data_IF_739328528544
#
_entry.id   IF_739328528544
#
_cell.length_a   1.000
_cell.length_b   1.000
_cell.length_c   1.000
_cell.angle_alpha   90.00
_cell.angle_beta   90.00
_cell.angle_gamma   90.00
#
_symmetry.space_group_name_H-M   'P 1'
#
loop_
_entity.id
_entity.type
_entity.pdbx_description
1 polymer ?
#
# COMPACT_ATOMS: atom_id res chain seq x y z
N UNK A 1 -40.55 18.31 -19.95
CA UNK A 1 -39.41 18.23 -18.73
C UNK A 1 -39.09 16.43 -18.45
N UNK A 2 -37.72 16.58 -18.45
CA UNK A 2 -36.58 15.15 -18.18
C UNK A 2 -36.81 15.24 -16.65
N UNK A 3 -36.49 14.28 -15.77
CA UNK A 3 -36.56 14.52 -14.38
C UNK A 3 -34.78 14.18 -14.41
N UNK A 4 -33.99 15.07 -13.82
CA UNK A 4 -32.87 14.56 -13.34
C UNK A 4 -32.99 13.82 -11.90
N UNK A 5 -32.19 12.69 -11.73
CA UNK A 5 -31.71 12.21 -10.60
C UNK A 5 -30.38 12.24 -9.86
N UNK A 6 -30.27 12.66 -8.71
CA UNK A 6 -29.35 12.91 -7.65
C UNK A 6 -28.63 11.70 -7.00
N UNK A 7 -27.72 11.09 -7.01
CA UNK A 7 -27.30 10.24 -6.09
C UNK A 7 -25.71 10.96 -5.21
N UNK A 8 -25.77 10.48 -4.03
CA UNK A 8 -24.48 10.25 -3.10
C UNK A 8 -23.70 11.41 -3.14
N UNK A 9 -23.05 12.29 -3.56
CA UNK A 9 -22.18 13.40 -3.22
C UNK A 9 -22.64 14.29 -4.40
N UNK A 10 -23.33 14.30 -5.64
CA UNK A 10 -24.36 14.87 -6.47
C UNK A 10 -25.73 15.58 -5.30
N UNK A 11 -25.95 14.59 -4.48
CA UNK A 11 -27.35 14.45 -4.02
C UNK A 11 -26.99 15.55 -2.62
N UNK A 12 -26.06 15.64 -2.10
CA UNK A 12 -25.00 16.30 -0.85
C UNK A 12 -25.23 17.82 -1.51
N UNK A 13 -24.33 17.83 -2.54
CA UNK A 13 -24.07 19.20 -3.41
C UNK A 13 -25.15 20.01 -3.33
N UNK A 14 -26.89 19.65 -4.02
CA UNK A 14 -27.52 20.03 -4.72
C UNK A 14 -28.77 19.67 -3.49
N UNK A 15 -28.43 19.38 -2.23
CA UNK A 15 -29.30 19.38 -1.50
C UNK A 15 -31.11 18.50 -1.65
N UNK A 16 -30.61 18.00 -2.99
CA UNK A 16 -31.93 17.20 -3.47
C UNK A 16 -31.45 15.93 -4.18
N UNK A 17 -32.70 15.44 -4.20
CA UNK A 17 -32.45 13.91 -4.80
C UNK A 17 -32.61 13.78 -5.97
N UNK A 18 -33.83 15.05 -6.57
CA UNK A 18 -34.24 15.32 -8.10
C UNK A 18 -34.38 16.25 -8.61
N UNK A 19 -34.51 17.00 -9.59
CA UNK A 19 -34.56 18.20 -10.12
C UNK A 19 -35.43 17.71 -11.81
N UNK A 20 -36.57 18.86 -11.78
CA UNK A 20 -37.04 18.57 -13.21
C UNK A 20 -36.70 19.84 -14.05
N UNK A 21 -36.15 19.39 -15.43
CA UNK A 21 -35.34 19.95 -16.25
C UNK A 21 -36.10 20.25 -17.27
N UNK A 22 -36.17 21.20 -18.17
CA UNK A 22 -36.94 21.36 -19.82
C UNK A 22 -35.78 21.31 -20.86
N UNK A 23 -35.14 20.01 -20.92
CA UNK A 23 -33.95 19.82 -21.93
C UNK A 23 -34.19 18.91 -23.00
N UNK A 24 -33.64 19.38 -24.34
CA UNK A 24 -34.10 18.47 -25.51
C UNK A 24 -32.70 17.55 -25.71
N UNK A 25 -31.90 17.45 -25.14
CA UNK A 25 -30.45 16.52 -24.71
C UNK A 25 -29.82 16.55 -23.60
N UNK A 26 -28.97 15.38 -23.06
CA UNK A 26 -28.56 14.85 -21.48
C UNK A 26 -27.89 15.85 -21.65
N UNK A 27 -26.75 17.10 -22.77
CA UNK A 27 -25.95 18.26 -22.54
C UNK A 27 -26.59 18.99 -22.16
N UNK A 28 -28.18 19.74 -22.50
CA UNK A 28 -28.76 20.44 -21.97
C UNK A 28 -29.23 20.37 -20.70
N UNK A 29 -29.61 19.64 -20.02
CA UNK A 29 -30.47 19.02 -19.07
C UNK A 29 -28.47 19.09 -17.80
N UNK A 30 -27.65 18.91 -18.22
CA UNK A 30 -26.36 19.09 -17.52
C UNK A 30 -25.69 20.40 -17.53
N UNK A 31 -26.08 21.08 -18.35
CA UNK A 31 -25.93 22.40 -18.31
C UNK A 31 -26.87 23.55 -17.28
N UNK A 32 -27.59 22.83 -17.35
CA UNK A 32 -29.01 23.64 -16.22
C UNK A 32 -28.77 23.33 -15.14
N UNK A 33 -28.56 22.35 -14.80
CA UNK A 33 -28.01 21.23 -13.67
C UNK A 33 -26.85 22.32 -12.83
N UNK A 34 -25.92 22.42 -13.79
CA UNK A 34 -24.12 23.14 -13.31
C UNK A 34 -24.64 24.81 -13.46
N UNK A 35 -25.50 25.49 -13.92
CA UNK A 35 -26.24 26.75 -14.00
C UNK A 35 -27.04 27.36 -12.74
N UNK A 36 -27.71 25.90 -12.26
CA UNK A 36 -28.67 26.13 -10.36
C UNK A 36 -27.68 25.80 -9.47
N UNK A 37 -26.32 24.59 -9.61
CA UNK A 37 -25.91 24.46 -8.43
C UNK A 37 -24.39 24.82 -8.01
N UNK A 38 -23.97 25.31 -9.47
CA UNK A 38 -22.73 26.42 -9.17
C UNK A 38 -21.11 25.09 -9.54
N UNK A 39 -20.13 25.79 -9.51
CA UNK A 39 -18.57 24.72 -9.71
C UNK A 39 -18.91 23.78 -8.85
N UNK A 40 -19.27 23.78 -7.85
CA UNK A 40 -18.62 22.33 -7.09
C UNK A 40 -19.56 20.91 -7.53
N UNK A 41 -20.63 21.55 -8.23
CA UNK A 41 -21.71 20.74 -8.70
C UNK A 41 -20.84 19.84 -10.12
N UNK A 42 -20.14 20.95 -10.94
CA UNK A 42 -19.61 21.06 -12.22
C UNK A 42 -18.49 19.71 -11.77
N UNK A 43 -17.49 20.17 -10.33
CA UNK A 43 -16.54 19.31 -10.54
C UNK A 43 -17.04 18.05 -10.09
N UNK A 44 -17.98 17.77 -9.23
CA UNK A 44 -18.77 16.74 -8.97
C UNK A 44 -19.02 15.76 -10.61
N UNK A 45 -19.90 15.88 -11.41
CA UNK A 45 -20.49 15.63 -12.73
C UNK A 45 -19.16 15.26 -13.52
N UNK A 46 -17.71 16.35 -13.42
CA UNK A 46 -16.46 15.59 -14.21
C UNK A 46 -16.29 14.18 -14.07
N UNK A 47 -16.78 13.22 -13.24
CA UNK A 47 -16.61 12.07 -12.98
C UNK A 47 -17.68 11.17 -12.95
N UNK A 48 -18.98 11.24 -12.80
CA UNK A 48 -20.07 10.89 -12.78
C UNK A 48 -20.26 10.13 -14.12
N UNK A 49 -20.66 8.97 -13.98
CA UNK A 49 -21.64 8.55 -15.26
C UNK A 49 -23.07 8.68 -15.29
N UNK A 50 -23.73 9.36 -17.01
CA UNK A 50 -25.18 9.46 -16.90
C UNK A 50 -25.52 8.35 -17.43
N UNK A 51 -26.90 7.87 -17.23
CA UNK A 51 -27.91 7.02 -17.74
C UNK A 51 -29.32 7.60 -18.08
N UNK A 52 -29.67 6.91 -18.74
CA UNK A 52 -31.04 8.02 -19.46
C UNK A 52 -31.81 6.39 -19.31
N UNK A 53 -33.28 6.32 -18.74
CA UNK A 53 -34.06 5.23 -18.35
C UNK A 53 -33.31 4.00 -18.42
N UNK A 54 -32.16 3.79 -17.91
CA UNK A 54 -31.43 2.31 -17.56
C UNK A 54 -30.18 2.16 -18.65
N UNK A 55 -29.87 3.04 -19.63
CA UNK A 55 -28.69 2.80 -20.59
C UNK A 55 -28.42 3.95 -20.36
N UNK A 56 -26.72 3.61 -20.50
CA UNK A 56 -25.44 4.99 -20.48
C UNK A 56 -25.57 6.08 -21.73
N UNK A 57 -25.80 6.82 -21.61
CA UNK A 57 -25.78 8.13 -22.14
C UNK A 57 -24.67 8.76 -22.53
N UNK A 58 -24.16 9.48 -23.35
CA UNK A 58 -23.13 10.72 -24.19
C UNK A 58 -24.50 11.60 -24.01
N UNK A 59 -23.23 13.07 -23.89
CA UNK A 59 -24.22 14.66 -23.87
C UNK A 59 -24.74 14.63 -25.25
N UNK A 60 -24.53 14.64 -26.02
CA UNK A 60 -25.47 14.43 -27.38
C UNK A 60 -26.86 13.42 -27.11
N UNK A 61 -27.18 13.01 -26.37
CA UNK A 61 -28.10 12.01 -26.34
C UNK A 61 -29.40 12.43 -26.09
N UNK A 62 -30.25 12.19 -26.88
CA UNK A 62 -31.96 13.07 -27.07
C UNK A 62 -32.49 12.79 -26.14
N UNK A 63 -33.34 13.20 -25.07
CA UNK A 63 -34.24 13.17 -24.32
C UNK A 63 -35.59 13.78 -24.06
N UNK A 64 -36.40 13.50 -23.87
CA UNK A 64 -37.79 14.06 -23.84
C UNK A 64 -38.77 14.58 -22.67
N UNK A 65 -39.93 14.54 -22.83
CA UNK A 65 -40.30 14.79 -21.91
C UNK A 65 -41.37 13.58 -21.40
N UNK A 66 -40.57 12.79 -19.80
CA UNK A 66 -41.00 11.89 -19.30
C UNK A 66 -39.51 11.08 -19.18
N UNK A 67 -38.54 11.18 -19.58
CA UNK A 67 -36.89 10.67 -19.39
C UNK A 67 -36.60 10.76 -18.11
N UNK A 68 -36.09 9.43 -17.61
CA UNK A 68 -35.22 9.86 -16.18
C UNK A 68 -33.90 9.83 -16.82
N UNK A 69 -33.25 10.83 -16.12
CA UNK A 69 -31.46 11.01 -16.24
C UNK A 69 -30.86 10.98 -15.19
N UNK A 70 -30.50 9.61 -14.83
CA UNK A 70 -29.61 9.23 -13.43
C UNK A 70 -28.41 9.87 -13.87
N UNK A 71 -27.81 10.95 -12.67
CA UNK A 71 -26.08 10.99 -12.32
C UNK A 71 -25.86 10.19 -10.97
N UNK A 72 -25.28 9.29 -11.74
CA UNK A 72 -24.54 8.11 -11.05
C UNK A 72 -22.93 8.54 -10.48
N UNK A 73 -22.37 9.68 -9.47
CA UNK A 73 -21.29 9.70 -9.41
C UNK A 73 -20.62 8.80 -9.18
N UNK A 74 -19.29 8.05 -8.91
CA UNK A 74 -18.31 6.97 -8.79
C UNK A 74 -19.04 6.47 -7.35
N UNK A 75 -19.61 5.03 -7.49
CA UNK A 75 -19.48 4.54 -5.77
C UNK A 75 -18.07 4.63 -5.30
N UNK A 76 -18.10 4.42 -3.84
CA UNK A 76 -17.43 4.85 -2.87
C UNK A 76 -15.90 3.21 -3.10
N UNK A 77 -16.38 2.58 -3.97
CA UNK A 77 -15.68 1.25 -5.04
C UNK A 77 -15.39 1.89 -5.98
N UNK A 78 -13.75 2.32 -6.38
CA UNK A 78 -13.67 3.06 -7.47
C UNK A 78 -13.55 2.14 -8.45
N UNK A 79 -14.12 2.16 -9.90
CA UNK A 79 -13.20 1.76 -11.22
C UNK A 79 -12.56 3.50 -11.56
N UNK A 80 -11.36 3.12 -10.45
CA UNK A 80 -10.25 4.42 -11.20
C UNK A 80 -10.07 3.87 -12.53
N UNK A 81 -10.33 5.19 -13.60
CA UNK A 81 -9.99 4.37 -15.17
C UNK A 81 -8.28 4.55 -14.60
N UNK A 82 -7.73 3.31 -15.06
CA UNK A 82 -6.29 3.05 -14.95
C UNK A 82 -5.72 4.03 -15.38
N UNK A 83 -5.03 4.66 -14.90
CA UNK A 83 -4.32 5.65 -14.99
C UNK A 83 -2.60 5.01 -15.20
N UNK A 84 -2.72 4.62 -16.50
CA UNK A 84 -1.33 4.06 -16.72
C UNK A 84 -0.06 4.49 -16.28
N UNK A 85 -0.38 5.94 -16.50
CA UNK A 85 0.74 7.13 -15.96
C UNK A 85 1.28 7.23 -14.78
N UNK A 86 -0.21 7.20 -13.65
CA UNK A 86 0.33 6.58 -12.26
C UNK A 86 0.68 5.48 -11.99
N UNK A 87 0.45 4.58 -12.69
CA UNK A 87 1.03 2.86 -12.60
C UNK A 87 2.23 2.92 -12.79
N UNK A 88 2.99 3.55 -14.06
CA UNK A 88 4.28 3.75 -14.78
C UNK A 88 5.00 4.22 -13.10
N UNK A 89 4.69 5.46 -12.56
CA UNK A 89 5.34 6.51 -12.02
C UNK A 89 5.65 5.70 -10.32
N UNK A 90 4.44 4.62 -9.53
CA UNK A 90 4.62 4.12 -8.66
C UNK A 90 5.64 3.23 -9.29
N UNK A 91 5.34 2.13 -9.92
CA UNK A 91 6.74 1.08 -10.47
C UNK A 91 8.21 1.59 -10.69
N UNK A 92 8.59 2.68 -11.10
CA UNK A 92 9.99 3.44 -11.16
C UNK A 92 10.15 3.28 -9.95
N UNK A 93 9.38 4.30 -8.69
CA UNK A 93 9.81 4.65 -7.47
C UNK A 93 9.77 3.67 -6.71
N UNK A 94 9.27 2.77 -6.65
CA UNK A 94 8.98 1.57 -6.20
C UNK A 94 10.16 0.66 -6.46
N UNK A 95 10.81 0.28 -7.88
CA UNK A 95 11.96 -0.24 -8.48
C UNK A 95 13.22 0.71 -8.01
N UNK A 96 12.94 1.97 -7.94
CA UNK A 96 14.59 3.21 -7.63
C UNK A 96 14.76 2.88 -6.28
N UNK A 97 13.67 2.66 -5.11
CA UNK A 97 13.93 2.36 -3.72
C UNK A 97 14.30 1.04 -3.27
N UNK A 98 13.59 -0.28 -4.47
CA UNK A 98 14.48 -1.54 -4.19
C UNK A 98 15.40 -1.33 -5.31
N UNK A 99 16.01 -1.24 -6.20
CA UNK A 99 17.67 -0.84 -6.67
C UNK A 99 18.56 -0.58 -5.86
N UNK A 100 18.02 0.92 -5.18
CA UNK A 100 19.02 1.35 -4.48
C UNK A 100 19.38 0.48 -3.03
N UNK A 101 18.53 0.23 -1.98
CA UNK A 101 18.58 -1.14 -1.21
C UNK A 101 19.45 -2.27 -2.11
N UNK A 102 19.42 -2.87 -3.21
CA UNK A 102 19.86 -3.31 -3.58
C UNK A 102 21.41 -3.27 -3.94
N UNK A 103 21.55 -1.63 -4.31
CA UNK A 103 23.27 -1.05 -4.86
C UNK A 103 23.90 -1.37 -3.23
N UNK A 104 23.08 -0.73 -2.36
CA UNK A 104 23.29 -0.57 -1.35
C UNK A 104 24.38 -1.74 -0.15
N UNK A 105 23.41 -2.40 -0.05
CA UNK A 105 23.96 -3.93 -0.19
C UNK A 105 25.13 -4.33 -0.32
N UNK A 106 25.73 -4.24 -1.81
CA UNK A 106 27.05 -4.41 -1.88
C UNK A 106 27.81 -3.58 -2.17
N UNK A 107 27.82 -2.48 -1.50
CA UNK A 107 28.64 -1.14 -0.93
C UNK A 107 28.99 -1.55 0.40
N UNK A 108 28.13 -1.35 1.39
CA UNK A 108 28.70 -1.36 2.60
C UNK A 108 27.22 -1.31 3.56
N UNK A 109 27.38 -2.03 4.57
CA UNK A 109 26.64 -1.78 5.74
C UNK A 109 25.84 -0.79 6.10
N UNK A 110 26.79 0.31 6.38
CA UNK A 110 26.10 2.07 6.46
C UNK A 110 25.17 1.68 5.61
N UNK A 111 25.75 1.96 4.02
CA UNK A 111 25.05 2.02 2.88
C UNK A 111 23.62 1.94 2.90
N UNK A 112 23.66 0.15 3.12
CA UNK A 112 22.47 -0.88 3.47
C UNK A 112 21.57 0.22 4.69
N UNK A 113 22.27 0.52 5.53
CA UNK A 113 20.99 1.05 6.92
C UNK A 113 20.55 2.54 6.63
N UNK A 114 21.36 2.79 5.62
CA UNK A 114 20.64 4.39 5.37
C UNK A 114 19.26 3.85 4.27
N UNK A 115 19.85 3.41 3.43
CA UNK A 115 18.91 3.04 2.12
C UNK A 115 17.50 2.52 2.25
N UNK A 116 17.48 1.17 3.45
CA UNK A 116 16.51 0.82 4.71
C UNK A 116 15.69 1.71 5.01
N UNK A 117 16.34 2.81 6.14
CA UNK A 117 15.66 3.96 6.66
C UNK A 117 15.04 4.79 5.38
N UNK A 118 16.03 5.21 4.30
CA UNK A 118 15.14 5.83 3.39
C UNK A 118 14.30 5.29 2.57
N UNK A 119 14.09 4.24 2.61
CA UNK A 119 12.65 3.21 2.05
C UNK A 119 11.37 3.15 2.91
N UNK A 120 11.89 3.12 4.31
CA UNK A 120 10.54 2.64 5.25
C UNK A 120 10.32 4.03 5.56
N UNK A 121 11.74 4.99 5.27
CA UNK A 121 10.78 6.89 5.81
C UNK A 121 9.39 7.22 4.44
N UNK A 122 9.91 6.48 3.01
CA UNK A 122 9.60 6.78 1.82
C UNK A 122 8.34 6.02 2.30
N UNK A 123 7.75 4.98 2.36
CA UNK A 123 6.86 4.18 2.79
C UNK A 123 5.64 4.51 4.06
N UNK A 124 6.38 5.27 4.51
CA UNK A 124 5.57 5.61 5.81
C UNK A 124 5.34 7.21 5.20
N UNK A 125 5.83 7.92 4.53
CA UNK A 125 4.93 8.96 3.73
C UNK A 125 3.89 9.19 2.99
N UNK A 126 4.26 7.60 2.14
CA UNK A 126 3.39 7.40 1.06
C UNK A 126 1.67 6.78 2.28
N UNK A 127 2.39 5.97 3.13
CA UNK A 127 1.05 5.66 4.34
C UNK A 127 0.25 6.89 4.79
N UNK A 128 0.49 8.11 5.54
CA UNK A 128 0.67 9.11 5.74
C UNK A 128 -0.31 10.36 4.63
N UNK A 129 0.27 10.29 3.73
CA UNK A 129 -0.43 10.85 2.48
C UNK A 129 -2.10 10.49 1.94
N UNK A 130 -2.02 9.46 1.89
CA UNK A 130 -3.22 8.50 1.11
C UNK A 130 -4.04 8.42 2.85
N UNK A 131 -3.80 8.75 3.71
CA UNK A 131 -4.40 9.13 5.35
C UNK A 131 -5.08 10.35 5.23
N UNK A 132 -4.05 11.55 4.90
CA UNK A 132 -4.65 12.40 4.81
C UNK A 132 -5.88 12.74 4.39
N UNK A 133 -6.48 11.80 3.53
CA UNK A 133 -7.98 12.37 3.22
C UNK A 133 -8.90 11.48 3.84
N UNK A 134 -8.64 10.91 5.21
CA UNK A 134 -9.80 10.08 5.58
C UNK A 134 -9.17 9.96 7.31
N UNK A 135 -9.97 10.41 8.34
CA UNK A 135 -9.72 10.58 9.58
C UNK A 135 -10.24 9.30 10.34
N UNK A 136 -9.47 8.70 11.19
CA UNK A 136 -8.17 9.60 12.09
C UNK A 136 -7.04 9.01 11.23
N UNK A 137 -6.01 10.49 11.40
CA UNK A 137 -4.37 10.20 9.81
C UNK A 137 -4.06 9.32 11.05
N UNK A 138 -2.91 8.27 10.69
CA UNK A 138 -1.84 8.19 11.63
C UNK A 138 -0.82 9.15 11.11
N UNK A 139 0.15 8.93 12.49
CA UNK A 139 1.00 10.00 12.84
C UNK A 139 2.52 9.71 12.05
N UNK A 140 2.76 10.19 11.40
CA UNK A 140 4.02 9.61 10.70
C UNK A 140 5.18 9.94 11.23
N UNK A 141 5.22 10.85 11.94
CA UNK A 141 6.77 11.37 12.74
C UNK A 141 7.03 10.26 13.43
N UNK A 142 6.51 9.59 14.56
CA UNK A 142 6.76 8.80 15.33
C UNK A 142 7.27 7.74 14.90
N UNK A 143 6.84 7.50 13.47
CA UNK A 143 6.84 6.19 12.71
C UNK A 143 8.37 6.64 12.39
N UNK A 144 8.61 7.17 12.01
CA UNK A 144 9.34 7.86 10.53
C UNK A 144 10.82 7.76 12.03
N UNK A 145 10.22 8.45 13.64
CA UNK A 145 11.88 8.18 14.02
C UNK A 145 11.60 6.70 15.11
N UNK A 146 11.05 6.29 14.78
CA UNK A 146 10.88 4.64 14.99
C UNK A 146 11.58 3.57 13.84
N UNK A 147 11.39 4.01 12.76
CA UNK A 147 12.12 3.34 11.86
C UNK A 147 13.89 3.62 12.01
N UNK A 148 14.18 4.96 12.06
CA UNK A 148 15.12 5.45 12.27
C UNK A 148 16.34 4.93 13.30
N UNK A 149 15.32 4.60 14.46
CA UNK A 149 15.90 4.38 15.80
C UNK A 149 16.14 2.69 15.50
N UNK A 150 15.23 2.15 15.05
CA UNK A 150 15.33 0.64 14.82
C UNK A 150 16.57 0.29 14.18
N UNK A 151 16.85 0.45 12.86
CA UNK A 151 17.61 0.78 12.19
C UNK A 151 19.05 0.88 12.70
N UNK A 152 19.51 2.06 13.59
CA UNK A 152 20.63 2.78 14.12
C UNK A 152 20.95 1.78 15.10
N UNK A 153 19.74 1.60 16.34
CA UNK A 153 20.05 0.83 16.98
C UNK A 153 20.53 -0.71 16.98
N UNK A 154 20.04 -1.67 15.81
CA UNK A 154 20.34 -2.75 15.21
C UNK A 154 21.59 -2.57 14.80
N UNK A 155 22.09 -1.22 13.82
CA UNK A 155 23.30 -1.62 13.15
C UNK A 155 24.54 -1.63 14.43
N UNK A 156 24.52 -0.83 15.25
CA UNK A 156 25.08 -0.35 16.46
C UNK A 156 25.52 -1.57 17.89
N UNK A 157 24.08 -2.02 17.98
CA UNK A 157 24.00 -3.27 18.83
C UNK A 157 23.47 -4.36 18.65
N UNK A 158 23.52 -4.35 17.16
CA UNK A 158 22.53 -6.36 17.12
C UNK A 158 21.66 -6.33 17.37
N UNK A 159 21.13 -7.41 18.08
CA UNK A 159 19.60 -7.61 18.47
C UNK A 159 19.47 -7.19 19.35
N UNK A 160 20.16 -7.17 20.52
CA UNK A 160 19.64 -5.76 21.76
C UNK A 160 19.58 -4.33 21.23
N UNK A 161 20.26 -4.01 20.34
CA UNK A 161 19.65 -2.68 19.76
C UNK A 161 18.50 -2.65 18.87
N UNK A 162 18.54 -3.72 18.21
CA UNK A 162 16.84 -3.54 17.45
C UNK A 162 15.81 -3.98 18.82
N UNK A 163 16.06 -4.25 19.44
CA UNK A 163 14.80 -4.99 20.40
C UNK A 163 15.07 -3.46 21.28
N UNK A 164 15.91 -2.55 21.55
CA UNK A 164 15.73 -0.98 22.08
C UNK A 164 15.17 -0.31 21.32
N UNK A 165 15.80 -0.09 20.11
CA UNK A 165 15.35 0.47 19.03
C UNK A 165 13.53 0.32 18.78
N UNK A 166 12.40 -0.97 18.56
CA UNK A 166 11.48 -1.01 19.05
C UNK A 166 10.97 -0.58 19.89
N UNK A 167 11.62 -0.88 21.45
CA UNK A 167 10.70 -0.57 22.38
C UNK A 167 10.59 0.93 22.21
N UNK A 168 11.69 1.93 21.89
CA UNK A 168 11.69 3.28 21.58
C UNK A 168 10.89 3.65 20.71
N UNK A 169 10.11 3.06 19.64
CA UNK A 169 9.55 3.48 17.98
C UNK A 169 8.12 3.43 19.25
N UNK A 170 8.03 2.15 20.13
CA UNK A 170 6.20 2.09 20.45
C UNK A 170 6.46 3.01 21.81
N UNK A 171 7.34 3.07 22.97
CA UNK A 171 6.98 4.42 23.41
C UNK A 171 6.70 5.62 22.95
N UNK A 172 7.77 6.13 22.04
CA UNK A 172 7.77 7.27 21.16
C UNK A 172 6.32 7.56 20.48
N UNK A 173 5.67 6.41 20.23
CA UNK A 173 4.50 6.83 19.69
C UNK A 173 3.47 6.72 20.09
N UNK A 174 3.38 6.12 21.57
CA UNK A 174 2.25 6.68 22.83
C UNK A 174 2.61 7.75 23.58
N UNK A 175 3.98 8.20 23.63
CA UNK A 175 4.29 9.21 23.71
C UNK A 175 3.73 10.83 23.17
N UNK A 176 3.78 10.57 21.97
CA UNK A 176 3.52 11.63 21.23
C UNK A 176 1.96 12.30 21.02
N UNK A 177 1.15 11.59 21.46
CA UNK A 177 -0.36 11.64 22.04
C UNK A 177 -0.02 12.78 23.01
N UNK A 178 0.88 13.30 23.93
CA UNK A 178 0.79 14.71 24.55
C UNK A 178 1.00 15.99 23.36
N UNK A 179 1.59 15.76 22.59
CA UNK A 179 2.12 16.70 21.60
C UNK A 179 0.99 17.36 20.62
N UNK A 180 0.10 15.78 20.51
CA UNK A 180 -0.83 16.10 19.00
C UNK A 180 -2.02 15.99 19.33
N UNK A 181 -3.10 17.43 20.07
CA UNK A 181 -4.17 16.97 20.94
C UNK A 181 -5.47 16.13 20.16
N UNK A 182 -5.18 16.48 18.48
CA UNK A 182 -5.87 16.28 17.52
C UNK A 182 -6.21 14.96 17.13
N UNK A 183 -5.31 14.00 17.55
CA UNK A 183 -5.11 12.41 16.86
C UNK A 183 -5.12 11.58 18.55
N UNK A 184 -5.72 11.52 19.69
CA UNK A 184 -5.74 11.29 20.72
C UNK A 184 -6.57 9.98 21.22
N UNK A 185 -7.19 9.74 20.23
CA UNK A 185 -7.95 8.64 19.86
C UNK A 185 -7.23 7.44 20.10
N UNK A 186 -7.69 6.38 20.92
CA UNK A 186 -7.78 5.15 20.71
C UNK A 186 -7.04 4.74 19.43
N UNK A 187 -7.53 4.53 19.04
CA UNK A 187 -7.56 3.86 16.70
C UNK A 187 -6.51 4.88 16.31
N UNK A 188 -6.41 5.97 16.69
CA UNK A 188 -5.15 7.10 15.70
C UNK A 188 -4.11 5.62 16.35
N UNK A 189 -3.34 6.23 18.02
CA UNK A 189 -2.67 5.48 19.53
C UNK A 189 -1.99 4.31 18.75
N UNK A 190 -3.19 3.20 18.42
CA UNK A 190 -2.86 1.93 17.94
C UNK A 190 -2.44 1.82 16.62
N UNK A 191 -2.91 2.03 15.93
CA UNK A 191 -2.37 2.30 14.42
C UNK A 191 -0.95 2.82 14.47
N UNK A 192 -0.94 4.23 15.06
CA UNK A 192 0.42 4.66 15.27
C UNK A 192 1.77 3.99 15.28
N UNK A 193 1.28 2.98 17.12
CA UNK A 193 2.37 2.38 17.75
C UNK A 193 2.32 1.13 16.90
N UNK A 194 1.43 0.27 16.10
CA UNK A 194 1.96 -0.26 15.13
C UNK A 194 2.63 -0.84 14.24
N UNK A 195 2.33 0.61 13.22
CA UNK A 195 3.00 1.01 11.93
C UNK A 195 3.84 1.64 12.32
N UNK A 196 4.84 2.65 13.71
CA UNK A 196 6.07 2.58 14.37
C UNK A 196 6.97 1.61 14.87
N UNK A 197 6.31 0.45 15.19
CA UNK A 197 6.69 -1.16 15.20
C UNK A 197 7.35 -2.07 14.16
N UNK A 198 6.08 -1.96 13.17
CA UNK A 198 6.64 -2.39 11.97
C UNK A 198 7.78 -2.07 11.03
N UNK A 199 7.70 -0.28 11.27
CA UNK A 199 8.73 0.24 10.89
C UNK A 199 9.97 0.14 11.04
N UNK A 200 10.01 -0.30 12.29
CA UNK A 200 11.22 -0.34 13.52
C UNK A 200 11.80 -1.45 12.88
N UNK A 201 11.13 -2.49 13.00
CA UNK A 201 11.35 -4.08 12.50
C UNK A 201 11.69 -4.42 11.48
N UNK A 202 11.55 -4.26 10.43
CA UNK A 202 11.58 -4.14 8.95
C UNK A 202 12.85 -3.26 8.90
N UNK A 203 12.98 -1.89 9.20
CA UNK A 203 13.86 -1.44 8.61
C UNK A 203 15.47 -2.28 9.84
N UNK A 204 15.33 -2.26 10.84
CA UNK A 204 16.03 -3.13 11.62
C UNK A 204 16.75 -4.41 11.44
N UNK A 205 15.85 -5.26 10.93
CA UNK A 205 15.80 -6.69 10.31
C UNK A 205 16.69 -6.67 9.25
N UNK A 206 16.49 -5.82 7.96
CA UNK A 206 17.16 -5.88 7.09
C UNK A 206 18.92 -5.77 7.60
N UNK A 207 19.33 -4.54 8.36
CA UNK A 207 20.30 -4.00 9.36
C UNK A 207 20.66 -5.42 10.08
N UNK A 208 20.44 -6.21 10.58
CA UNK A 208 20.60 -7.39 11.26
C UNK A 208 21.24 -8.65 10.19
N UNK A 209 20.50 -9.11 9.48
CA UNK A 209 20.85 -9.82 8.01
C UNK A 209 22.14 -9.41 7.86
N UNK A 210 22.30 -8.53 7.29
CA UNK A 210 23.47 -7.39 6.64
C UNK A 210 24.27 -7.52 7.83
N UNK A 211 24.27 -7.66 9.09
CA UNK A 211 25.65 -7.70 9.82
C UNK A 211 25.71 -8.69 9.89
N UNK A 212 25.39 -10.00 9.88
CA UNK A 212 25.42 -12.31 9.20
C UNK A 212 25.89 -11.92 8.25
N UNK A 213 24.95 -11.43 7.55
CA UNK A 213 25.71 -11.89 5.74
C UNK A 213 25.32 -11.22 4.67
N UNK A 214 26.22 -10.38 3.48
CA UNK A 214 25.29 -10.31 2.46
C UNK A 214 24.82 -10.51 2.03
N UNK A 215 25.22 -11.84 1.60
CA UNK A 215 24.22 -13.26 0.65
C UNK A 215 22.81 -13.10 1.20
N UNK A 216 22.69 -13.19 2.21
CA UNK A 216 21.42 -13.22 3.08
C UNK A 216 20.44 -12.09 2.78
N UNK A 217 20.90 -10.53 2.97
CA UNK A 217 20.10 -9.79 2.52
C UNK A 217 19.86 -9.70 0.77
N UNK A 218 21.08 -10.14 -0.54
CA UNK A 218 21.04 -10.40 -1.64
C UNK A 218 19.52 -11.20 -1.63
N UNK A 219 19.96 -12.77 -1.11
CA UNK A 219 18.51 -13.39 -1.23
C UNK A 219 17.33 -13.17 -1.02
N UNK A 220 17.24 -12.27 0.12
CA UNK A 220 15.87 -12.03 1.17
C UNK A 220 15.33 -11.31 -0.78
N UNK A 221 15.76 -9.71 -0.95
CA UNK A 221 15.66 -8.88 -2.10
C UNK A 221 15.29 -9.64 -3.19
N UNK A 222 16.28 -10.78 -4.18
CA UNK A 222 15.74 -10.96 -4.69
C UNK A 222 14.04 -12.24 -4.90
N UNK A 223 14.10 -12.66 -3.69
CA UNK A 223 13.08 -13.40 -3.25
C UNK A 223 11.97 -12.31 -2.99
N UNK A 224 11.82 -10.88 -1.95
CA UNK A 224 10.91 -10.26 -2.49
C UNK A 224 10.44 -9.86 -3.62
N UNK A 225 11.61 -9.38 -4.54
CA UNK A 225 11.08 -9.00 -5.43
C UNK A 225 10.75 -9.96 -6.75
N UNK A 226 11.02 -11.10 -6.63
CA UNK A 226 10.57 -12.28 -7.53
C UNK A 226 9.16 -12.35 -7.42
N UNK A 227 8.97 -12.45 -5.95
CA UNK A 227 7.58 -12.10 -5.15
C UNK A 227 6.28 -10.88 -5.79
N UNK A 228 6.88 -10.07 -5.68
CA UNK A 228 5.80 -8.35 -6.34
C UNK A 228 6.19 -8.94 -7.95
N UNK A 229 6.81 -9.52 -8.77
CA UNK A 229 6.97 -10.09 -10.28
C UNK A 229 5.73 -11.02 -10.11
N UNK A 230 5.92 -12.01 -9.85
CA UNK A 230 4.97 -13.01 -9.51
C UNK A 230 3.62 -13.03 -8.76
N UNK A 231 3.20 -11.81 -8.08
CA UNK A 231 2.08 -11.31 -7.89
C UNK A 231 1.30 -10.47 -8.68
N UNK A 232 2.45 -10.13 -9.74
CA UNK A 232 1.66 -8.68 -11.20
C UNK A 232 1.29 -9.38 -12.18
N UNK A 233 2.44 -11.03 -12.26
CA UNK A 233 2.11 -11.90 -13.26
C UNK A 233 0.67 -12.54 -13.35
N UNK A 234 0.52 -12.94 -11.68
CA UNK A 234 -0.96 -13.67 -11.35
C UNK A 234 -1.84 -13.00 -11.74
N UNK A 235 -2.19 -11.48 -11.59
CA UNK A 235 -3.09 -10.66 -11.64
C UNK A 235 -3.52 -10.36 -13.03
N UNK A 236 -2.18 -10.42 -14.01
CA UNK A 236 -1.97 -10.15 -15.08
C UNK A 236 -2.83 -11.19 -16.34
N UNK A 237 -2.47 -12.50 -15.68
CA UNK A 237 -1.96 -13.65 -16.62
C UNK A 237 -2.86 -14.84 -16.32
N UNK A 238 -3.00 -14.58 -15.01
CA UNK A 238 -3.14 -15.71 -14.09
C UNK A 238 -4.90 -16.35 -14.11
N UNK A 239 -5.71 -15.82 -14.64
CA UNK A 239 -7.39 -16.51 -15.32
C UNK A 239 -8.07 -16.42 -13.62
N UNK A 240 -9.26 -17.02 -14.05
CA UNK A 240 -10.02 -17.38 -12.83
C UNK A 240 -9.32 -18.45 -11.63
N UNK A 241 -8.58 -19.34 -12.14
CA UNK A 241 -7.85 -20.38 -11.07
C UNK A 241 -6.48 -20.40 -10.30
N UNK A 242 -5.87 -19.00 -10.63
CA UNK A 242 -4.29 -18.51 -9.63
C UNK A 242 -5.01 -17.41 -9.29
N UNK A 243 -4.91 -17.51 -8.11
CA UNK A 243 -4.89 -16.62 -7.05
C UNK A 243 -3.58 -15.70 -7.37
N UNK A 244 -3.33 -14.22 -6.99
CA UNK A 244 -2.37 -13.25 -6.79
C UNK A 244 -1.32 -13.87 -5.57
N UNK A 245 -1.73 -14.49 -4.54
CA UNK A 245 -1.10 -14.90 -3.34
C UNK A 245 -0.61 -16.14 -3.29
N UNK A 246 -1.51 -17.54 -4.07
CA UNK A 246 -0.61 -18.76 -4.74
C UNK A 246 0.37 -18.53 -5.64
N UNK A 247 0.53 -17.68 -7.04
CA UNK A 247 1.61 -17.61 -7.28
C UNK A 247 2.41 -16.89 -6.73
N UNK A 248 2.27 -15.68 -5.67
CA UNK A 248 3.42 -15.50 -4.96
C UNK A 248 4.13 -16.33 -3.88
N UNK A 249 3.18 -17.26 -3.41
CA UNK A 249 3.70 -17.96 -2.46
C UNK A 249 4.94 -18.91 -3.12
N UNK A 250 4.27 -19.96 -4.52
CA UNK A 250 4.93 -20.85 -5.46
C UNK A 250 6.11 -20.71 -5.69
N UNK A 251 5.99 -18.60 -5.97
CA UNK A 251 7.59 -18.29 -6.86
C UNK A 251 8.52 -17.82 -5.82
N UNK A 252 7.91 -17.50 -4.31
CA UNK A 252 8.72 -17.34 -3.37
C UNK A 252 9.47 -18.36 -2.71
N UNK A 253 9.01 -19.67 -2.81
CA UNK A 253 9.92 -20.58 -2.51
C UNK A 253 10.34 -21.10 -3.29
N UNK A 254 10.11 -21.09 -4.46
CA UNK A 254 10.81 -21.81 -5.85
C UNK A 254 12.24 -20.92 -5.75
N UNK A 255 12.00 -19.76 -5.68
CA UNK A 255 13.06 -18.83 -5.61
C UNK A 255 14.49 -19.45 -4.44
N UNK A 256 13.27 -19.51 -3.29
CA UNK A 256 14.42 -20.38 -1.91
C UNK A 256 15.12 -21.44 -2.50
N UNK A 257 14.73 -22.47 -2.96
CA UNK A 257 15.13 -23.60 -3.37
C UNK A 257 16.36 -23.33 -4.06
N UNK A 258 16.16 -22.38 -5.51
CA UNK A 258 17.05 -22.24 -6.72
C UNK A 258 18.43 -21.09 -5.83
N UNK A 259 18.07 -20.00 -5.06
CA UNK A 259 18.62 -20.11 -4.30
C UNK A 259 19.98 -20.37 -3.32
N UNK A 260 19.10 -21.22 -2.66
CA UNK A 260 19.81 -21.65 -1.64
C UNK A 260 20.83 -23.32 -2.32
N UNK A 261 20.20 -23.83 -3.09
CA UNK A 261 20.95 -24.39 -4.39
C UNK A 261 22.23 -23.80 -4.93
N UNK A 262 21.96 -22.82 -5.38
CA UNK A 262 23.36 -21.98 -6.16
C UNK A 262 23.91 -21.36 -5.47
N UNK A 263 23.80 -20.79 -3.67
CA UNK A 263 24.74 -20.17 -3.11
C UNK A 263 25.23 -21.64 -1.96
N UNK A 264 26.67 -21.48 -2.48
CA UNK A 264 27.67 -22.16 -1.76
C UNK A 264 28.11 -22.46 -0.22
N UNK A 265 27.16 -20.67 -0.19
CA UNK A 265 27.61 -20.59 1.55
C UNK A 265 26.14 -20.43 2.18
N UNK A 266 25.16 -20.99 1.72
CA UNK A 266 23.73 -21.10 2.14
C UNK A 266 23.33 -22.27 2.51
N UNK A 267 22.67 -22.97 3.35
CA UNK A 267 22.03 -23.99 3.56
C UNK A 267 20.65 -23.84 2.76
N UNK A 268 20.08 -25.10 2.03
CA UNK A 268 18.89 -25.43 0.73
C UNK A 268 17.58 -25.08 2.18
N UNK A 269 18.23 -25.94 2.96
CA UNK A 269 16.69 -26.19 4.22
C UNK A 269 15.94 -24.70 4.89
N UNK A 270 17.36 -23.52 5.65
CA UNK A 270 17.18 -22.84 6.32
C UNK A 270 16.70 -21.41 5.36
N UNK A 271 16.94 -21.64 3.77
CA UNK A 271 16.88 -20.51 2.46
C UNK A 271 15.42 -20.77 2.32
N UNK A 272 14.55 -22.03 2.30
CA UNK A 272 13.18 -22.60 1.76
C UNK A 272 12.52 -22.46 3.11
N UNK A 273 12.60 -22.74 4.11
CA UNK A 273 11.91 -22.12 5.13
C UNK A 273 11.79 -20.83 5.80
N UNK A 274 13.56 -20.39 5.55
CA UNK A 274 12.82 -18.40 5.73
C UNK A 274 12.10 -18.02 4.39
N UNK A 275 12.30 -18.31 3.28
CA UNK A 275 11.62 -17.95 2.14
C UNK A 275 9.80 -18.05 2.38
N UNK A 276 9.77 -19.17 2.93
CA UNK A 276 8.05 -19.73 3.26
C UNK A 276 7.69 -18.53 4.49
N UNK A 277 8.69 -18.20 5.15
CA UNK A 277 8.04 -17.36 6.45
C UNK A 277 8.15 -16.30 5.79
N UNK A 278 8.84 -15.24 4.70
CA UNK A 278 8.82 -14.13 3.48
C UNK A 278 7.92 -14.42 3.59
N UNK A 279 7.45 -15.24 2.61
CA UNK A 279 5.77 -15.01 1.57
C UNK A 279 4.34 -15.11 2.64
N UNK A 280 4.76 -15.39 3.93
CA UNK A 280 4.02 -15.13 4.91
C UNK A 280 3.78 -13.93 5.30
N UNK A 281 5.09 -13.12 5.27
CA UNK A 281 5.48 -12.01 5.75
C UNK A 281 5.07 -10.75 3.99
N UNK A 282 5.00 -11.25 3.06
CA UNK A 282 4.65 -10.66 1.91
C UNK A 282 3.21 -10.57 2.03
N UNK A 283 2.60 -11.38 2.12
CA UNK A 283 1.19 -11.49 1.87
C UNK A 283 0.51 -10.96 3.05
N UNK A 284 1.33 -10.84 4.21
CA UNK A 284 0.54 -9.63 5.56
C UNK A 284 0.81 -8.33 5.33
N UNK A 285 2.20 -8.04 4.90
CA UNK A 285 2.47 -6.98 4.37
C UNK A 285 1.61 -6.09 3.62
N UNK A 286 0.76 -7.17 2.68
CA UNK A 286 -0.24 -6.51 1.62
C UNK A 286 -1.92 -6.53 2.60
N UNK A 287 -2.07 -6.90 3.53
CA UNK A 287 -3.27 -6.98 4.57
C UNK A 287 -2.84 -6.02 4.88
N UNK A 288 -1.96 -5.62 5.83
CA UNK A 288 -1.66 -4.65 6.86
C UNK A 288 -2.04 -2.78 5.74
N UNK A 289 -1.02 -3.01 4.52
CA UNK A 289 -1.13 -2.10 3.54
C UNK A 289 -2.28 -1.77 3.17
N UNK A 290 -3.22 -2.69 2.81
CA UNK A 290 -5.07 -2.07 3.07
C UNK A 290 -5.77 -1.77 3.88
N UNK A 291 -5.43 -2.75 5.44
CA UNK A 291 -6.20 -2.27 6.67
C UNK A 291 -5.68 -0.33 6.74
N UNK A 292 -4.61 -0.42 6.68
CA UNK A 292 -3.87 0.61 6.92
C UNK A 292 -4.71 1.65 5.94
N UNK A 293 -4.35 1.44 4.80
CA UNK A 293 -4.96 2.77 3.57
C UNK A 293 -6.33 2.51 3.36
N UNK A 294 -7.19 1.35 3.69
CA UNK A 294 -8.39 1.68 3.19
C UNK A 294 -9.51 1.45 4.55
N UNK A 295 -8.59 0.87 5.58
CA UNK A 295 -9.59 0.27 6.70
C UNK A 295 -10.00 -0.56 6.71
N UNK A 296 -9.99 -1.34 5.90
CA UNK A 296 -11.00 -2.29 5.00
C UNK A 296 -9.74 -3.78 4.79
N UNK A 297 -9.50 -5.33 4.93
CA UNK A 297 -8.96 -6.04 4.79
C UNK A 297 -9.53 -7.16 3.76
N UNK A 298 -8.73 -5.84 2.24
CA UNK A 298 -8.91 -6.36 0.84
C UNK A 298 -7.68 -7.70 0.13
N UNK A 299 -7.34 -8.26 -0.45
CA UNK A 299 -6.51 -9.29 -0.56
C UNK A 299 -6.27 -9.36 -2.09
N UNK A 300 -6.73 -8.81 -3.13
CA UNK A 300 -7.28 -8.69 -4.27
C UNK A 300 -7.17 -7.02 -5.11
N UNK A 301 -7.53 -6.02 -4.54
CA UNK A 301 -7.77 -4.92 -4.60
C UNK A 301 -6.59 -3.94 -4.30
N UNK A 302 -5.91 -3.25 -5.42
CA UNK A 302 -5.23 -2.24 -5.30
C UNK A 302 -5.26 -1.18 -3.98
N UNK A 303 -4.35 -1.22 -2.97
CA UNK A 303 -4.64 0.15 -1.54
C UNK A 303 -4.13 1.35 -2.26
N UNK A 304 -4.77 2.48 -2.20
CA UNK A 304 -4.53 3.86 -2.46
C UNK A 304 -2.89 3.76 -2.38
N UNK A 305 -2.37 4.68 -2.74
CA UNK A 305 -1.13 5.07 -2.47
C UNK A 305 0.13 4.56 -3.90
N UNK A 306 1.01 4.89 -3.80
CA UNK A 306 2.33 4.93 -4.39
C UNK A 306 3.09 3.79 -4.60
N UNK A 307 3.73 4.00 -3.09
CA UNK A 307 4.22 2.84 -2.84
C UNK A 307 3.82 1.55 -2.16
N UNK A 308 2.87 1.48 -2.48
CA UNK A 308 2.04 -0.08 -1.91
C UNK A 308 2.53 -1.27 -2.25
N UNK A 309 3.53 -1.34 -3.16
CA UNK A 309 4.46 -2.55 -3.44
C UNK A 309 5.66 -2.82 -2.35
N UNK A 310 5.87 -1.83 -1.75
CA UNK A 310 6.75 -2.01 -0.33
C UNK A 310 6.14 -2.56 0.61
N UNK A 311 4.95 -2.45 1.12
CA UNK A 311 3.91 -3.05 2.29
C UNK A 311 4.53 -4.20 2.60
N UNK A 312 4.58 -5.26 1.18
CA UNK A 312 5.33 -6.97 1.95
C UNK A 312 6.53 -6.49 2.30
N UNK A 313 7.47 -5.95 1.27
CA UNK A 313 8.91 -6.04 1.77
C UNK A 313 9.45 -5.75 3.26
N UNK A 314 9.12 -4.81 3.81
CA UNK A 314 8.76 -4.49 5.08
C UNK A 314 8.56 -5.76 5.94
N UNK A 315 7.80 -6.03 6.05
CA UNK A 315 6.87 -7.12 6.77
C UNK A 315 7.85 -8.41 6.60
N UNK A 316 7.92 -8.54 5.03
CA UNK A 316 8.75 -9.65 4.37
C UNK A 316 10.35 -9.77 5.21
N UNK A 317 10.97 -8.52 5.75
CA UNK A 317 12.21 -8.23 5.64
C UNK A 317 12.23 -9.15 7.31
N UNK A 318 10.87 -8.48 8.40
CA UNK A 318 11.32 -9.34 9.56
C UNK A 318 10.59 -10.40 9.94
N UNK A 319 9.80 -11.13 8.72
CA UNK A 319 9.63 -12.51 8.85
C UNK A 319 10.78 -13.49 8.27
N UNK A 320 11.88 -12.54 7.45
CA UNK A 320 12.71 -13.78 6.77
C UNK A 320 13.98 -13.35 8.13
N UNK A 321 14.40 -12.26 8.81
CA UNK A 321 14.93 -12.48 9.31
C UNK A 321 14.65 -13.37 10.99
N UNK A 322 13.22 -13.36 11.37
CA UNK A 322 12.99 -14.81 12.54
C UNK A 322 12.96 -15.41 11.61
N UNK A 323 12.61 -16.15 10.54
CA UNK A 323 13.10 -17.46 9.76
C UNK A 323 14.30 -17.92 9.79
N UNK A 324 15.12 -16.76 9.20
CA UNK A 324 17.41 -17.41 9.78
C UNK A 324 17.36 -17.63 11.17
N UNK A 325 16.77 -17.00 12.12
CA UNK A 325 16.96 -17.04 13.55
C UNK A 325 16.54 -18.31 14.20
N UNK A 326 15.04 -18.43 13.67
CA UNK A 326 14.97 -20.10 14.10
C UNK A 326 15.18 -21.25 13.73
N UNK A 327 15.85 -21.14 12.27
CA UNK A 327 16.30 -22.43 11.18
C UNK A 327 17.55 -22.78 11.13
N UNK A 328 18.14 -21.32 12.10
CA UNK A 328 19.89 -21.90 11.92
C UNK A 328 20.74 -23.14 12.78
N UNK A 329 19.22 -23.15 13.45
CA UNK A 329 20.08 -24.76 14.44
C UNK A 329 19.60 -25.51 13.96
N UNK A 330 18.86 -25.84 12.68
CA UNK A 330 18.45 -27.07 12.17
C UNK A 330 19.74 -27.49 10.95
N UNK A 331 20.58 -26.78 10.50
CA UNK A 331 21.60 -26.46 9.64
C UNK A 331 22.55 -27.27 10.01
N UNK A 332 23.13 -27.42 11.14
CA UNK A 332 24.21 -28.05 12.26
C UNK A 332 24.21 -29.39 12.56
#
# INVERSE_FOLDING_TARGET
MATLRLFASLREIAGTNRLEVDASSVGDALDLAISQFGERFEAGLGTAQVWVNGDQAQRDTPVTGGDEIALIPPVSGGTTTIDESADLTAAVLAGTLWVTVLLANLISTEALAFAAVGSAIAWLWDVSDTYAMRRPAVQVIPAMAGATAGATAAYRFGEAGLAAGLGLAVMFALAWAVFDKRNRGVEALSLTTVISAIAALGAGALVLIRLDSAAKVTAFLVIAGLAAVGSWAGRRFGGASVDPNLAMALVVIAAGIVIGALAESLEILVMVLAAALAAGGVIAGRTLGSMVRNGDVLHTVRAPGILTMLDPAIVGAALWWAGLLLFSSLGN
#
